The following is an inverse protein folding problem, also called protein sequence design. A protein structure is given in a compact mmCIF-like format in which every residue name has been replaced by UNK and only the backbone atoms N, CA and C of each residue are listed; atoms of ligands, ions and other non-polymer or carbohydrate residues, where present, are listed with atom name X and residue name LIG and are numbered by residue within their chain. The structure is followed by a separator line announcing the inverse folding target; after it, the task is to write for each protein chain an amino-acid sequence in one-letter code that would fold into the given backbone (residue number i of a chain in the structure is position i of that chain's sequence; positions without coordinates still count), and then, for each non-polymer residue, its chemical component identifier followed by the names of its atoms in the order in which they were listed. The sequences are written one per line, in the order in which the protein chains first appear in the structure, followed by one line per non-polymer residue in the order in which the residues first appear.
data_IF_894443014824
#
_entry.id   IF_894443014824
#
_cell.length_a   1.000
_cell.length_b   1.000
_cell.length_c   1.000
_cell.angle_alpha   90.00
_cell.angle_beta   90.00
_cell.angle_gamma   90.00
#
_symmetry.space_group_name_H-M   'P 1'
#
loop_
_entity.id
_entity.type
_entity.pdbx_description
1 polymer ?
#
# COMPACT_ATOMS: atom_id res chain seq x y z
N UNK A 1 -16.59 -15.90 -1.72
CA UNK A 1 -15.21 -15.90 -1.52
C UNK A 1 -15.56 -16.14 -0.06
N UNK A 2 -14.87 -17.47 0.70
CA UNK A 2 -14.37 -17.62 2.21
C UNK A 2 -13.15 -17.69 2.94
N UNK A 3 -12.69 -16.68 3.75
CA UNK A 3 -11.61 -16.45 4.97
C UNK A 3 -12.00 -17.62 5.63
N UNK A 4 -10.15 -18.11 5.91
CA UNK A 4 -10.10 -19.20 6.64
C UNK A 4 -8.31 -19.19 7.14
N UNK A 5 -8.00 -19.67 8.47
CA UNK A 5 -6.20 -19.67 8.58
C UNK A 5 -6.53 -21.55 8.91
N UNK A 6 -7.21 -22.04 9.01
CA UNK A 6 -7.44 -23.52 9.17
C UNK A 6 -6.91 -24.12 8.02
N UNK A 7 -6.39 -25.43 8.40
CA UNK A 7 -5.85 -25.91 7.15
C UNK A 7 -6.82 -26.83 6.55
N UNK A 8 -8.09 -27.25 6.81
CA UNK A 8 -8.79 -27.99 6.44
C UNK A 8 -10.32 -26.60 6.55
N UNK A 9 -10.57 -26.22 5.69
CA UNK A 9 -11.94 -25.21 5.43
C UNK A 9 -13.05 -25.89 5.15
N UNK A 10 -13.84 -25.16 6.13
CA UNK A 10 -15.22 -25.95 6.18
C UNK A 10 -15.79 -25.08 4.28
N UNK A 11 -16.42 -25.94 3.75
CA UNK A 11 -17.34 -25.91 2.75
C UNK A 11 -18.50 -25.79 2.91
N UNK A 12 -19.43 -24.40 2.31
CA UNK A 12 -20.90 -24.76 2.53
C UNK A 12 -21.64 -23.76 1.65
N UNK A 13 -22.54 -24.29 0.70
CA UNK A 13 -23.13 -23.87 -0.20
C UNK A 13 -23.96 -23.05 0.06
N UNK A 14 -23.49 -21.86 -0.29
CA UNK A 14 -24.47 -20.64 0.02
C UNK A 14 -25.82 -20.97 -0.90
N UNK A 15 -27.12 -20.66 -1.06
CA UNK A 15 -27.87 -20.32 -1.50
C UNK A 15 -28.75 -18.82 -1.35
N UNK A 16 -28.97 -18.18 -2.70
CA UNK A 16 -29.71 -16.98 -2.93
C UNK A 16 -31.00 -17.91 -3.61
N UNK A 17 -32.20 -17.36 -3.07
CA UNK A 17 -33.55 -17.18 -3.73
C UNK A 17 -33.48 -19.07 -4.56
N UNK A 18 -32.70 -20.15 -4.16
CA UNK A 18 -32.59 -21.62 -4.65
C UNK A 18 -31.44 -21.70 -5.71
N UNK A 19 -30.60 -20.39 -6.03
CA UNK A 19 -29.63 -20.44 -6.47
C UNK A 19 -28.05 -20.46 -5.83
N UNK A 20 -27.82 -21.40 -6.37
CA UNK A 20 -25.74 -21.61 -5.54
C UNK A 20 -25.48 -20.72 -5.71
N UNK A 21 -24.72 -19.99 -5.20
CA UNK A 21 -23.69 -18.91 -5.04
C UNK A 21 -22.34 -19.58 -5.48
N UNK A 22 -21.61 -19.09 -6.98
CA UNK A 22 -20.18 -19.47 -6.80
C UNK A 22 -19.52 -18.63 -6.18
N UNK A 23 -18.57 -19.48 -5.45
CA UNK A 23 -17.08 -19.32 -4.51
C UNK A 23 -15.81 -18.52 -5.26
N UNK A 24 -15.56 -17.38 -5.19
CA UNK A 24 -14.74 -17.16 -5.69
C UNK A 24 -13.54 -18.19 -5.06
N UNK A 25 -12.60 -18.27 -5.80
CA UNK A 25 -11.80 -19.59 -5.92
C UNK A 25 -10.26 -19.28 -4.56
N UNK A 26 -9.45 -17.76 -4.97
CA UNK A 26 -8.12 -17.65 -4.37
C UNK A 26 -8.31 -16.25 -3.98
N UNK A 27 -8.81 -15.29 -5.39
CA UNK A 27 -8.56 -13.71 -4.51
C UNK A 27 -10.08 -13.61 -5.00
N UNK A 28 -10.28 -12.27 -4.27
CA UNK A 28 -11.87 -11.51 -4.78
C UNK A 28 -10.82 -10.36 -4.82
N UNK A 29 -11.56 -9.28 -5.70
CA UNK A 29 -11.08 -7.37 -5.37
C UNK A 29 -12.38 -7.14 -5.08
N UNK A 30 -12.55 -6.16 -4.51
CA UNK A 30 -13.32 -5.19 -3.90
C UNK A 30 -12.70 -4.16 -2.84
N UNK A 31 -13.82 -2.74 -3.55
CA UNK A 31 -13.07 -1.31 -3.09
C UNK A 31 -11.84 -1.01 -3.66
N UNK A 32 -11.44 -1.89 -4.60
CA UNK A 32 -9.98 -1.52 -5.96
C UNK A 32 -8.92 -2.65 -4.21
N UNK A 33 -9.37 -3.26 -3.72
CA UNK A 33 -8.56 -4.22 -3.14
C UNK A 33 -8.61 -5.26 -2.78
N UNK A 34 -7.41 -6.15 -2.86
CA UNK A 34 -7.27 -7.35 -3.60
C UNK A 34 -7.21 -8.34 -2.13
N UNK A 35 -8.43 -9.14 -1.81
CA UNK A 35 -8.26 -9.96 -0.42
C UNK A 35 -7.53 -11.42 -1.17
N UNK A 36 -7.22 -12.17 0.01
CA UNK A 36 -6.36 -13.44 -0.70
C UNK A 36 -7.52 -14.32 0.51
N UNK A 37 -8.00 -15.70 0.45
CA UNK A 37 -8.45 -16.21 1.09
C UNK A 37 -7.47 -16.50 2.93
N UNK A 38 -6.64 -16.24 3.23
CA UNK A 38 -5.59 -16.16 4.38
C UNK A 38 -5.97 -14.75 5.04
N UNK A 39 -6.55 -13.95 4.24
CA UNK A 39 -6.42 -12.20 4.25
C UNK A 39 -4.75 -11.75 4.58
N UNK A 40 -3.87 -12.46 3.91
CA UNK A 40 -2.72 -11.73 3.93
C UNK A 40 -2.60 -10.26 3.02
N UNK A 41 -3.30 -10.10 2.25
CA UNK A 41 -3.37 -8.78 1.82
C UNK A 41 -1.71 -9.11 0.62
N UNK A 42 -1.34 -10.39 0.62
CA UNK A 42 0.10 -10.38 0.15
C UNK A 42 -0.29 -9.93 -1.94
N UNK A 43 -1.27 -10.34 -2.69
CA UNK A 43 -1.74 -10.47 -3.69
C UNK A 43 -1.94 -8.68 -4.15
N UNK A 44 -2.54 -7.70 -3.13
CA UNK A 44 -3.05 -6.87 -3.27
C UNK A 44 -1.33 -5.90 -2.98
N UNK A 45 -0.55 -5.97 -2.23
CA UNK A 45 0.42 -5.46 -1.64
C UNK A 45 1.60 -5.96 -2.90
N UNK A 46 1.54 -6.89 -3.46
CA UNK A 46 2.79 -7.11 -4.79
C UNK A 46 2.27 -6.39 -5.70
N UNK A 47 0.68 -6.50 -6.11
CA UNK A 47 0.37 -5.72 -6.92
C UNK A 47 0.38 -4.22 -7.46
N UNK A 48 0.41 -3.29 -6.09
CA UNK A 48 0.48 -2.44 -5.49
C UNK A 48 1.71 -1.76 -6.36
N UNK A 49 2.85 -2.84 -5.27
CA UNK A 49 4.01 -2.32 -5.93
C UNK A 49 4.54 -2.65 -7.30
N UNK A 50 4.26 -3.84 -8.19
CA UNK A 50 4.43 -4.00 -9.04
C UNK A 50 3.79 -2.32 -10.33
N UNK A 51 2.88 -1.77 -9.88
CA UNK A 51 1.95 -0.70 -10.38
C UNK A 51 2.68 0.40 -10.25
N UNK A 52 3.41 1.13 -8.83
CA UNK A 52 4.16 1.89 -8.85
C UNK A 52 5.98 1.68 -9.10
N UNK A 53 6.51 0.60 -9.33
CA UNK A 53 7.53 0.26 -9.89
C UNK A 53 7.66 1.11 -11.43
N UNK A 54 6.66 1.44 -12.11
CA UNK A 54 5.91 1.60 -13.46
C UNK A 54 6.36 3.16 -13.77
N UNK A 55 5.90 3.62 -12.45
CA UNK A 55 5.70 5.48 -12.00
C UNK A 55 7.20 6.08 -12.34
N UNK A 56 8.28 5.54 -11.58
CA UNK A 56 9.11 6.02 -11.56
C UNK A 56 10.03 6.37 -13.40
N UNK A 57 9.75 5.06 -13.86
CA UNK A 57 10.14 5.08 -15.76
C UNK A 57 9.69 6.41 -15.99
N UNK A 58 7.77 5.98 -15.76
CA UNK A 58 7.35 7.89 -16.47
C UNK A 58 7.87 9.21 -15.82
N UNK A 59 8.68 9.36 -14.59
CA UNK A 59 8.62 10.70 -14.25
C UNK A 59 10.20 10.36 -14.48
N UNK A 60 10.53 10.00 -14.98
CA UNK A 60 12.43 10.21 -15.48
C UNK A 60 11.93 10.38 -16.81
N UNK A 61 10.97 10.30 -17.76
CA UNK A 61 11.09 10.69 -19.13
C UNK A 61 10.40 12.07 -19.10
N UNK A 62 9.51 12.56 -18.36
CA UNK A 62 8.67 13.91 -17.47
C UNK A 62 9.65 14.65 -17.58
N UNK A 63 10.60 14.08 -15.99
CA UNK A 63 11.03 15.01 -14.88
C UNK A 63 13.01 15.44 -15.66
N UNK A 64 13.67 14.70 -16.43
CA UNK A 64 14.77 14.78 -16.78
C UNK A 64 15.44 16.49 -16.70
N UNK A 65 14.53 17.16 -17.22
CA UNK A 65 14.90 18.73 -17.72
C UNK A 65 14.70 19.57 -16.17
N UNK A 66 13.36 18.66 -15.14
CA UNK A 66 13.20 19.96 -14.16
C UNK A 66 14.07 19.19 -13.11
N UNK A 67 15.13 19.87 -12.68
CA UNK A 67 16.08 20.05 -11.72
C UNK A 67 15.44 20.95 -10.46
N UNK A 68 14.44 20.58 -9.90
CA UNK A 68 13.57 21.20 -8.46
C UNK A 68 13.43 20.15 -7.79
N UNK A 69 13.26 20.39 -6.59
CA UNK A 69 12.96 19.64 -5.28
C UNK A 69 11.60 19.44 -5.23
N UNK A 70 10.35 20.39 -5.53
CA UNK A 70 9.45 20.65 -5.07
C UNK A 70 8.28 19.86 -6.08
N UNK A 71 8.70 20.14 -7.52
CA UNK A 71 7.43 19.15 -8.76
C UNK A 71 8.11 17.90 -8.26
N UNK A 72 9.34 17.52 -7.70
CA UNK A 72 9.84 15.92 -8.25
C UNK A 72 9.19 15.36 -6.89
N UNK A 73 9.17 16.11 -5.52
CA UNK A 73 8.47 15.70 -4.01
C UNK A 73 6.42 15.37 -5.03
N UNK A 74 6.55 16.70 -5.31
CA UNK A 74 5.00 16.63 -5.65
C UNK A 74 4.07 14.87 -6.39
N UNK A 75 5.20 14.75 -7.43
CA UNK A 75 4.88 14.07 -8.47
C UNK A 75 5.05 12.64 -7.80
N UNK A 76 6.14 12.43 -6.75
CA UNK A 76 6.47 11.25 -5.54
C UNK A 76 5.22 11.16 -5.36
N UNK A 77 4.81 11.77 -4.33
CA UNK A 77 3.11 12.34 -3.55
C UNK A 77 1.95 11.67 -3.76
N UNK A 78 1.96 12.03 -5.32
CA UNK A 78 0.80 11.95 -6.12
C UNK A 78 0.74 10.74 -6.75
N UNK A 79 1.64 10.25 -6.99
CA UNK A 79 2.05 9.14 -8.06
C UNK A 79 2.03 8.06 -7.48
N UNK A 80 3.12 7.75 -6.91
CA UNK A 80 4.04 6.45 -6.11
C UNK A 80 2.97 6.36 -4.57
N UNK A 81 2.97 8.15 -3.66
CA UNK A 81 2.46 7.51 -2.48
C UNK A 81 0.79 7.20 -2.79
N UNK A 82 0.22 7.58 -3.50
CA UNK A 82 -1.33 7.18 -3.76
C UNK A 82 -1.62 5.96 -4.23
N UNK A 83 -0.74 5.09 -4.29
CA UNK A 83 -0.92 4.30 -4.81
C UNK A 83 -0.61 3.08 -4.03
N UNK A 84 0.42 3.25 -2.97
CA UNK A 84 1.08 2.31 -1.81
C UNK A 84 0.64 2.48 -0.71
N UNK A 85 -0.38 4.22 -0.26
CA UNK A 85 -0.39 4.39 1.20
C UNK A 85 -1.89 4.11 0.85
N UNK A 86 -2.57 3.67 -0.25
CA UNK A 86 -4.35 3.16 -0.83
C UNK A 86 -4.36 2.20 -0.04
N UNK A 87 -5.49 2.27 0.80
CA UNK A 87 -6.06 1.02 2.34
C UNK A 87 -4.46 0.74 2.79
N UNK A 88 -3.51 1.47 3.65
CA UNK A 88 -2.44 1.33 4.03
C UNK A 88 -2.63 0.82 5.36
N UNK A 89 -3.59 1.17 5.99
CA UNK A 89 -4.27 0.92 7.57
C UNK A 89 -4.84 -0.46 7.33
N UNK A 90 -5.46 -1.06 6.44
CA UNK A 90 -6.01 -2.60 6.33
C UNK A 90 -5.31 -3.20 5.51
N UNK A 91 -4.23 -2.76 4.84
CA UNK A 91 -3.01 -3.54 3.77
C UNK A 91 -1.98 -3.30 4.66
N UNK A 92 -1.84 -3.11 5.92
CA UNK A 92 -0.55 -2.80 6.42
C UNK A 92 0.26 -4.37 6.17
N UNK A 93 1.13 -4.39 5.87
CA UNK A 93 1.79 -5.86 5.70
C UNK A 93 2.29 -6.76 7.06
N UNK A 94 2.13 -7.58 7.31
CA UNK A 94 2.37 -8.26 8.70
C UNK A 94 4.21 -8.82 8.30
N UNK A 95 3.92 -9.02 7.33
CA UNK A 95 6.06 -9.12 7.19
C UNK A 95 6.79 -8.81 7.10
N UNK A 96 7.85 -8.31 7.27
CA UNK A 96 9.03 -7.90 7.21
C UNK A 96 9.50 -8.02 5.49
N UNK A 97 9.21 -8.86 4.90
CA UNK A 97 9.40 -9.20 3.53
C UNK A 97 8.64 -8.37 2.45
N UNK A 98 7.45 -8.35 3.07
CA UNK A 98 6.52 -7.50 2.47
C UNK A 98 6.91 -5.75 2.57
N UNK A 99 6.82 -5.35 3.50
CA UNK A 99 7.61 -4.23 4.16
C UNK A 99 8.34 -3.70 3.33
N UNK A 100 9.58 -4.72 3.16
CA UNK A 100 10.91 -4.10 2.14
C UNK A 100 10.51 -4.11 0.65
N UNK A 101 9.43 -4.66 0.31
CA UNK A 101 9.07 -4.52 -1.27
C UNK A 101 8.38 -2.90 -1.15
N UNK A 102 7.30 -2.93 -0.23
CA UNK A 102 7.38 -1.29 -0.70
C UNK A 102 8.27 -0.45 -0.56
N UNK A 103 9.16 -0.42 0.23
CA UNK A 103 10.72 0.27 0.53
C UNK A 103 11.61 0.27 -0.68
N UNK A 104 11.60 -0.67 -1.47
CA UNK A 104 12.17 -0.92 -2.68
C UNK A 104 11.74 0.21 -3.50
N UNK A 105 10.14 0.08 -3.58
CA UNK A 105 9.80 1.40 -4.45
C UNK A 105 10.12 2.59 -4.55
N UNK A 106 9.92 3.15 -2.81
CA UNK A 106 10.76 4.24 -2.68
C UNK A 106 12.35 4.50 -2.86
N UNK A 107 13.02 3.63 -2.82
CA UNK A 107 14.34 4.04 -3.36
C UNK A 107 14.87 3.78 -4.89
N UNK A 108 13.85 3.05 -5.78
CA UNK A 108 13.74 3.02 -6.55
C UNK A 108 13.96 4.41 -7.46
N UNK A 109 12.53 5.33 -6.46
CA UNK A 109 12.40 6.86 -7.00
C UNK A 109 13.46 7.50 -6.31
N UNK A 110 14.01 7.68 -5.26
CA UNK A 110 14.74 8.29 -4.46
C UNK A 110 16.24 8.08 -5.91
N UNK A 111 16.50 6.88 -6.05
CA UNK A 111 17.45 6.93 -6.88
C UNK A 111 17.59 7.47 -7.91
N UNK A 112 16.20 7.71 -8.91
CA UNK A 112 15.58 8.62 -9.66
C UNK A 112 16.40 10.11 -8.97
N UNK A 113 15.69 10.68 -8.19
CA UNK A 113 15.44 11.95 -7.60
C UNK A 113 17.19 12.70 -7.36
N UNK A 114 18.01 11.44 -6.55
CA UNK A 114 19.05 11.53 -6.50
C UNK A 114 20.10 12.05 -7.66
N UNK A 115 20.02 11.42 -8.75
CA UNK A 115 20.77 11.32 -9.79
C UNK A 115 20.05 12.63 -10.26
N UNK A 116 18.92 12.97 -10.55
CA UNK A 116 18.06 14.28 -11.35
C UNK A 116 18.73 15.50 -10.48
N UNK A 117 18.76 15.28 -9.13
CA UNK A 117 18.86 17.00 -8.15
C UNK A 117 20.36 16.73 -8.28
N UNK A 118 21.24 15.97 -8.41
CA UNK A 118 22.89 15.64 -8.21
C UNK A 118 22.72 15.74 -6.66
N UNK A 119 22.37 14.81 -5.90
CA UNK A 119 22.15 14.82 -4.39
C UNK A 119 23.41 13.65 -4.08
N UNK A 120 24.36 13.87 -3.06
CA UNK A 120 25.21 12.70 -2.88
C UNK A 120 25.33 12.17 -2.04
N UNK A 121 24.95 11.15 -2.02
CA UNK A 121 24.60 9.98 -1.02
C UNK A 121 25.57 8.75 -1.05
N UNK A 122 25.71 8.41 0.22
CA UNK A 122 26.30 6.36 0.11
C UNK A 122 25.71 5.82 -0.79
N UNK A 123 26.14 4.61 -1.19
CA UNK A 123 25.35 3.36 -2.09
C UNK A 123 24.68 2.69 -1.15
N UNK A 124 23.00 2.86 -1.47
CA UNK A 124 21.88 2.43 -0.43
C UNK A 124 21.59 3.17 0.09
N UNK A 125 22.40 4.18 0.94
CA UNK A 125 21.78 4.65 2.04
C UNK A 125 20.91 6.45 1.26
N UNK A 126 19.62 6.32 1.37
CA UNK A 126 18.79 6.96 1.08
C UNK A 126 18.28 8.21 2.15
N UNK A 127 18.84 8.37 3.22
CA UNK A 127 18.43 9.00 3.91
C UNK A 127 18.54 10.34 3.36
N UNK A 128 20.17 10.89 3.23
CA UNK A 128 20.13 12.41 2.55
C UNK A 128 19.54 12.85 1.51
N UNK A 129 18.61 12.02 0.80
CA UNK A 129 17.40 12.15 -0.31
C UNK A 129 16.47 12.28 0.07
N UNK A 130 15.87 11.36 1.19
CA UNK A 130 14.74 11.88 1.70
C UNK A 130 14.64 13.08 2.88
N UNK A 131 15.92 13.67 2.99
CA UNK A 131 16.36 14.85 3.51
C UNK A 131 15.81 16.01 3.15
N UNK A 132 16.57 15.75 1.76
CA UNK A 132 16.99 17.02 0.73
C UNK A 132 15.07 17.09 0.24
N UNK A 133 14.18 16.06 -0.02
CA UNK A 133 13.21 15.65 -0.57
C UNK A 133 11.73 16.41 0.30
N UNK A 134 12.51 16.65 1.75
CA UNK A 134 11.44 16.53 3.28
C UNK A 134 10.40 15.20 3.26
N UNK A 135 10.75 14.18 3.07
CA UNK A 135 9.77 12.94 2.79
C UNK A 135 10.92 11.76 3.94
N UNK A 136 9.82 11.03 4.55
CA UNK A 136 10.10 10.09 5.46
C UNK A 136 9.86 8.57 4.81
N UNK A 137 10.22 7.32 5.63
CA UNK A 137 10.35 6.17 5.23
C UNK A 137 8.40 5.83 4.97
N UNK A 138 8.61 4.73 4.12
CA UNK A 138 7.03 4.50 3.80
C UNK A 138 6.50 3.82 4.89
N UNK A 139 7.52 3.27 5.57
CA UNK A 139 6.92 2.27 6.93
C UNK A 139 6.83 3.77 7.83
N UNK A 140 7.55 4.75 8.10
CA UNK A 140 6.86 5.51 8.91
C UNK A 140 5.52 6.15 8.76
N UNK A 141 5.29 6.52 7.55
CA UNK A 141 4.15 6.98 7.35
C UNK A 141 3.17 5.75 7.27
N UNK A 142 3.03 4.49 7.79
CA UNK A 142 2.34 3.55 7.68
C UNK A 142 1.97 3.54 9.45
N UNK A 143 3.10 3.97 10.57
CA UNK A 143 2.98 3.77 11.70
C UNK A 143 2.00 4.88 11.62
N UNK A 144 2.23 6.01 11.32
CA UNK A 144 1.13 7.52 11.59
C UNK A 144 -0.07 7.09 11.04
N UNK A 145 -0.16 6.68 10.00
CA UNK A 145 -1.75 6.40 9.62
C UNK A 145 -2.35 5.72 10.53
N UNK A 146 -1.50 4.42 10.74
CA UNK A 146 -2.45 3.18 11.80
C UNK A 146 -2.72 4.51 13.45
N UNK A 147 -1.63 4.84 13.72
CA UNK A 147 -1.82 6.00 14.86
C UNK A 147 -2.92 6.60 15.11
N UNK A 148 -3.25 7.52 13.80
CA UNK A 148 -3.98 8.24 13.55
C UNK A 148 -5.20 7.54 13.14
N UNK A 149 -5.64 6.44 12.88
CA UNK A 149 -6.78 5.53 12.45
C UNK A 149 -7.47 4.93 14.00
N UNK A 150 -6.37 4.71 14.86
CA UNK A 150 -6.54 4.60 16.35
C UNK A 150 -7.06 5.51 17.47
N UNK A 151 -6.16 6.32 17.22
CA UNK A 151 -6.43 7.59 17.72
C UNK A 151 -8.20 8.15 17.83
N UNK A 152 -8.83 7.96 16.49
CA UNK A 152 -9.73 8.58 15.74
C UNK A 152 -10.89 7.40 16.39
N UNK A 153 -10.58 6.01 16.21
CA UNK A 153 -11.16 4.88 16.38
C UNK A 153 -11.84 5.29 17.76
N UNK A 154 -10.76 5.40 19.34
CA UNK A 154 -10.88 5.63 20.36
C UNK A 154 -11.61 6.45 20.62
N UNK A 155 -11.25 7.91 19.75
CA UNK A 155 -12.22 9.50 20.17
C UNK A 155 -13.52 9.15 19.46
N UNK A 156 -14.16 8.05 19.09
CA UNK A 156 -15.63 8.31 18.69
C UNK A 156 -15.66 8.84 17.10
N UNK A 157 -14.15 9.38 16.62
CA UNK A 157 -14.47 9.83 15.14
C UNK A 157 -14.40 9.33 14.05
N UNK A 158 -14.23 7.77 14.49
CA UNK A 158 -14.58 7.12 13.47
C UNK A 158 -16.14 6.16 13.92
N UNK A 159 -16.96 5.92 13.41
CA UNK A 159 -17.85 4.93 13.28
C UNK A 159 -17.44 3.64 13.73
N UNK A 160 -17.21 3.00 14.72
CA UNK A 160 -17.04 1.15 14.59
C UNK A 160 -18.16 0.92 13.68
N UNK A 161 -17.43 -0.23 12.83
CA UNK A 161 -18.31 -1.53 12.17
C UNK A 161 -19.25 -1.54 13.01
N UNK A 162 -21.22 -1.29 12.38
CA UNK A 162 -22.05 -1.38 13.58
C UNK A 162 -22.07 -2.67 13.29
N UNK A 163 -22.17 -3.21 15.05
CA UNK A 163 -23.06 -4.48 14.71
C UNK A 163 -24.38 -4.37 14.62
N UNK A 164 -24.88 -5.45 13.50
CA UNK A 164 -26.10 -5.31 12.81
C UNK A 164 -26.91 -5.59 14.11
N UNK A 165 -28.23 -4.91 14.44
CA UNK A 165 -29.26 -5.82 15.69
C UNK A 165 -29.45 -7.02 15.31
N UNK A 166 -28.97 -7.88 16.09
CA UNK A 166 -29.55 -9.22 15.57
C UNK A 166 -31.09 -9.12 16.15
N UNK A 167 -31.99 -8.79 15.17
CA UNK A 167 -34.07 -9.71 15.23
C UNK A 167 -33.87 -10.65 14.54
#
# INVERSE_FOLDING_TARGET
MSFFRSRCPFEFDYNINGSKLTRAANTFKDLGIVFDTKLTFYPHIKASCCKALKIPGFVKRVCTQFKLVAPIKSLYCALVCSVLEYASVTCDPHTISHSYALERVQCKFLSFASYVLEINHPPYDYIPVLASLKLSLLADRRVRANISFLSKLISGLIDPPIPSPMH
#
